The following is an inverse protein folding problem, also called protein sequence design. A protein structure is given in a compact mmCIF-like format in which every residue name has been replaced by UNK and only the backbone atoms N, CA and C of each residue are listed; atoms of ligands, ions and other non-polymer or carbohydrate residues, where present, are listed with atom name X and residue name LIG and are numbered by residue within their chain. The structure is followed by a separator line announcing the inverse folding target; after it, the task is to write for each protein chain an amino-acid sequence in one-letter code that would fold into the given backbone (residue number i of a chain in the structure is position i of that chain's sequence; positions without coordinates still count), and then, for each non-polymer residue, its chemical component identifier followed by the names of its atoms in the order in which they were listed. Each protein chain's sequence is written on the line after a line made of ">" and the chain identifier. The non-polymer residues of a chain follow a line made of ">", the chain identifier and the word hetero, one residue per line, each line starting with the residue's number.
data_IF_963386391441
#
_entry.id   IF_963386391441
#
_cell.length_a   1.000
_cell.length_b   1.000
_cell.length_c   1.000
_cell.angle_alpha   90.00
_cell.angle_beta   90.00
_cell.angle_gamma   90.00
#
_symmetry.space_group_name_H-M   'P 1'
#
loop_
_entity.id
_entity.type
_entity.pdbx_description
1 polymer ?
#
# COMPACT_ATOMS: atom_id res chain seq x y z
N UNK A 1 -0.37 0.46 -29.66
CA UNK A 1 -1.75 -0.15 -29.71
C UNK A 1 -1.98 -0.20 -28.58
N UNK A 2 -1.48 -1.76 -28.43
CA UNK A 2 -1.31 -2.53 -27.13
C UNK A 2 -1.20 -2.09 -25.68
N UNK A 3 -0.20 -1.15 -25.60
CA UNK A 3 0.51 -0.56 -24.53
C UNK A 3 -1.55 0.20 -23.92
N UNK A 4 -1.85 0.68 -24.25
CA UNK A 4 -2.95 1.78 -24.06
C UNK A 4 -4.28 0.79 -23.79
N UNK A 5 -4.40 -0.39 -24.45
CA UNK A 5 -5.41 -1.25 -23.92
C UNK A 5 -4.79 -2.27 -22.46
N UNK A 6 -3.49 -2.57 -22.74
CA UNK A 6 -2.97 -2.94 -21.40
C UNK A 6 -3.11 -1.98 -20.01
N UNK A 7 -3.33 -0.26 -20.56
CA UNK A 7 -3.55 0.26 -19.36
C UNK A 7 -4.95 0.49 -18.71
N UNK A 8 -5.81 0.70 -19.60
CA UNK A 8 -7.14 0.61 -20.04
C UNK A 8 -7.77 -0.03 -18.29
N UNK A 9 -7.40 -1.50 -17.81
CA UNK A 9 -7.92 -1.83 -16.66
C UNK A 9 -7.46 -0.73 -15.64
N UNK A 10 -6.42 -0.14 -15.60
CA UNK A 10 -5.84 0.44 -14.14
C UNK A 10 -6.46 1.86 -14.38
N UNK A 11 -6.98 1.94 -15.96
CA UNK A 11 -7.40 3.55 -15.93
C UNK A 11 -8.65 3.71 -15.22
N UNK A 12 -9.53 2.59 -15.12
CA UNK A 12 -10.74 1.99 -14.75
C UNK A 12 -10.90 2.04 -13.79
N UNK A 13 -9.90 1.35 -12.38
CA UNK A 13 -9.47 1.38 -10.95
C UNK A 13 -9.85 2.86 -10.68
N UNK A 14 -8.60 3.39 -11.29
CA UNK A 14 -8.58 4.67 -11.01
C UNK A 14 -10.09 6.33 -10.93
N UNK A 15 -10.15 6.14 -11.59
CA UNK A 15 -11.05 6.61 -12.57
C UNK A 15 -12.64 6.41 -11.36
N UNK A 16 -12.77 5.28 -11.13
CA UNK A 16 -13.90 4.45 -10.31
C UNK A 16 -13.65 5.23 -9.09
N UNK A 17 -12.61 4.86 -8.35
CA UNK A 17 -12.02 5.77 -7.42
C UNK A 17 -11.91 6.98 -6.75
N UNK A 18 -11.39 7.68 -8.12
CA UNK A 18 -10.62 9.37 -7.51
C UNK A 18 -12.42 10.23 -8.64
N UNK A 19 -13.07 9.71 -9.27
CA UNK A 19 -13.91 10.35 -9.99
C UNK A 19 -15.36 10.15 -9.34
N UNK A 20 -15.96 8.65 -9.22
CA UNK A 20 -16.88 8.20 -8.44
C UNK A 20 -16.68 7.93 -7.26
N UNK A 21 -15.91 7.80 -6.36
CA UNK A 21 -15.55 7.50 -4.87
C UNK A 21 -16.10 6.26 -4.77
N UNK A 22 -16.08 5.21 -5.65
CA UNK A 22 -16.26 3.85 -5.18
C UNK A 22 -15.41 3.27 -4.24
N UNK A 23 -15.70 2.53 -3.45
CA UNK A 23 -15.06 1.75 -2.38
C UNK A 23 -14.18 0.63 -3.23
N UNK A 24 -12.87 0.69 -2.35
CA UNK A 24 -11.50 -0.28 -3.15
C UNK A 24 -12.42 -1.56 -3.97
N UNK A 25 -13.13 -2.26 -3.15
CA UNK A 25 -13.44 -3.89 -3.27
C UNK A 25 -14.41 -3.47 -4.45
N UNK A 26 -15.52 -2.94 -4.89
CA UNK A 26 -16.10 -2.50 -5.89
C UNK A 26 -15.23 -1.90 -7.11
N UNK A 27 -14.31 -0.99 -7.10
CA UNK A 27 -13.11 -0.73 -7.84
C UNK A 27 -12.34 -1.89 -8.53
N UNK A 28 -12.11 -2.37 -7.15
CA UNK A 28 -11.22 -3.73 -7.65
C UNK A 28 -12.14 -4.60 -8.53
N UNK A 29 -12.77 -5.39 -8.15
CA UNK A 29 -14.15 -5.92 -8.92
C UNK A 29 -14.26 -5.53 -10.52
N UNK A 30 -14.72 -4.17 -10.81
CA UNK A 30 -14.96 -3.58 -12.05
C UNK A 30 -13.22 -3.93 -12.26
N UNK A 31 -11.96 -3.35 -11.97
CA UNK A 31 -10.85 -3.85 -12.60
C UNK A 31 -10.52 -4.74 -13.30
N UNK A 32 -10.78 -5.97 -12.70
CA UNK A 32 -10.89 -7.27 -13.05
C UNK A 32 -11.51 -7.67 -13.78
N UNK A 33 -12.48 -7.39 -13.79
CA UNK A 33 -14.06 -7.60 -15.13
C UNK A 33 -13.63 -6.79 -16.16
N UNK A 34 -13.07 -5.81 -16.30
CA UNK A 34 -12.15 -4.98 -17.27
C UNK A 34 -11.43 -5.59 -17.66
N UNK A 35 -9.70 -6.00 -16.75
CA UNK A 35 -8.76 -7.13 -17.36
C UNK A 35 -9.32 -7.67 -17.94
N UNK A 36 -10.18 -8.81 -17.64
CA UNK A 36 -10.65 -10.36 -18.31
C UNK A 36 -11.84 -9.80 -19.72
N UNK A 37 -12.03 -8.54 -19.85
CA UNK A 37 -12.46 -8.13 -21.10
C UNK A 37 -11.67 -7.97 -22.25
N UNK A 38 -10.60 -7.00 -21.88
CA UNK A 38 -9.61 -6.82 -22.37
C UNK A 38 -8.70 -7.92 -22.84
N UNK A 39 -7.98 -8.88 -21.65
CA UNK A 39 -7.04 -9.74 -22.20
C UNK A 39 -8.17 -10.99 -23.22
N UNK A 40 -9.41 -10.67 -23.53
CA UNK A 40 -10.04 -11.93 -24.20
C UNK A 40 -10.16 -11.04 -25.74
N UNK A 41 -10.47 -10.18 -25.52
CA UNK A 41 -10.61 -9.21 -26.92
C UNK A 41 -9.27 -9.10 -27.59
N UNK A 42 -8.50 -8.10 -26.49
CA UNK A 42 -6.96 -8.00 -27.40
C UNK A 42 -5.81 -9.08 -27.22
N UNK A 43 -5.55 -9.93 -26.50
CA UNK A 43 -4.89 -10.65 -26.01
C UNK A 43 -4.86 -12.23 -26.13
N UNK A 44 -5.87 -12.51 -26.82
CA UNK A 44 -6.26 -13.86 -26.67
C UNK A 44 -6.19 -14.96 -25.61
N UNK A 45 -6.68 -14.48 -24.93
CA UNK A 45 -6.83 -15.20 -23.78
C UNK A 45 -7.55 -16.69 -23.82
N UNK A 46 -6.67 -17.92 -23.46
CA UNK A 46 -6.74 -19.39 -23.60
C UNK A 46 -7.66 -19.79 -21.98
N UNK A 47 -7.87 -20.58 -21.99
CA UNK A 47 -8.18 -21.06 -20.92
C UNK A 47 -7.31 -21.75 -19.53
N UNK A 48 -5.82 -22.09 -20.30
CA UNK A 48 -4.60 -22.14 -19.48
C UNK A 48 -4.73 -20.84 -18.53
N UNK A 49 -4.17 -19.94 -19.31
CA UNK A 49 -3.57 -18.29 -19.30
C UNK A 49 -4.56 -18.38 -18.21
N UNK A 50 -6.46 -18.28 -18.67
CA UNK A 50 -6.93 -17.75 -17.34
C UNK A 50 -6.98 -18.22 -15.69
N UNK A 51 -6.83 -19.32 -15.47
CA UNK A 51 -6.01 -20.53 -14.68
C UNK A 51 -5.10 -19.98 -14.38
N UNK A 52 -4.21 -19.58 -14.78
CA UNK A 52 -2.64 -19.15 -14.19
C UNK A 52 -2.67 -18.45 -13.21
N UNK A 53 -3.72 -17.00 -14.12
CA UNK A 53 -3.27 -16.05 -13.81
C UNK A 53 -4.38 -15.26 -12.49
N UNK A 54 -5.63 -15.80 -12.99
CA UNK A 54 -6.07 -16.40 -11.43
C UNK A 54 -6.01 -16.84 -10.14
N UNK A 55 -5.13 -17.70 -10.31
CA UNK A 55 -4.03 -18.40 -9.30
C UNK A 55 -2.80 -17.40 -8.88
N UNK A 56 -2.20 -17.24 -9.73
CA UNK A 56 -1.51 -16.20 -9.71
C UNK A 56 -1.50 -14.85 -8.80
N UNK A 57 -2.98 -14.44 -9.38
CA UNK A 57 -3.44 -13.25 -8.42
C UNK A 57 -3.66 -13.94 -6.90
N UNK A 58 -3.85 -14.40 -6.87
CA UNK A 58 -4.51 -15.05 -5.34
C UNK A 58 -3.03 -15.19 -4.73
N UNK A 59 -2.12 -16.13 -5.25
CA UNK A 59 -1.34 -16.46 -4.28
C UNK A 59 -0.21 -14.91 -3.86
N UNK A 60 -0.44 -13.87 -4.98
CA UNK A 60 0.12 -12.75 -4.89
C UNK A 60 -0.55 -11.83 -3.94
N UNK A 61 -1.83 -11.96 -3.57
CA UNK A 61 -2.92 -11.58 -3.06
C UNK A 61 -2.58 -12.18 -1.31
N UNK A 62 -2.32 -13.35 -1.07
CA UNK A 62 -1.76 -14.11 0.29
C UNK A 62 -0.63 -13.89 0.40
N UNK A 63 0.36 -13.34 -0.20
CA UNK A 63 1.71 -13.15 0.07
C UNK A 63 1.19 -11.54 0.41
N UNK A 64 0.86 -10.50 0.44
CA UNK A 64 0.35 -9.16 0.47
C UNK A 64 -0.20 -9.63 2.33
N UNK A 65 -1.47 -10.74 2.07
CA UNK A 65 -2.12 -10.86 3.44
C UNK A 65 -1.67 -11.61 4.61
N UNK A 66 -0.32 -11.93 4.59
CA UNK A 66 0.81 -12.93 5.58
C UNK A 66 1.06 -11.82 6.08
N UNK A 67 1.60 -10.66 5.71
CA UNK A 67 2.43 -9.52 6.42
C UNK A 67 1.07 -8.51 6.93
N UNK A 68 0.30 -8.41 6.77
CA UNK A 68 -0.65 -7.69 6.81
C UNK A 68 -1.78 -8.33 8.30
N UNK A 69 -1.81 -9.43 7.96
CA UNK A 69 -2.93 -10.19 9.27
C UNK A 69 -2.03 -10.22 10.36
N UNK A 70 -0.90 -10.45 10.72
CA UNK A 70 -0.04 -10.39 11.89
C UNK A 70 0.01 -9.16 12.17
N UNK A 71 0.66 -8.14 11.29
CA UNK A 71 0.57 -6.90 11.79
C UNK A 71 -0.39 -5.95 12.56
N UNK A 72 -1.50 -6.74 12.12
CA UNK A 72 -2.65 -5.69 12.49
C UNK A 72 -2.76 -6.45 13.87
N UNK A 73 -2.83 -7.63 13.88
CA UNK A 73 -3.23 -8.52 15.12
C UNK A 73 -2.39 -8.21 16.56
N UNK A 74 -0.81 -8.13 16.09
CA UNK A 74 0.22 -7.34 17.00
C UNK A 74 -0.64 -6.27 17.59
N UNK A 75 -0.68 -5.24 16.40
CA UNK A 75 -1.00 -3.58 16.88
C UNK A 75 -2.40 -3.77 17.86
N UNK A 76 -3.50 -4.80 17.17
CA UNK A 76 -4.67 -4.80 18.22
C UNK A 76 -4.29 -5.66 19.65
N UNK A 77 -3.71 -6.61 20.06
CA UNK A 77 -3.03 -6.92 21.06
C UNK A 77 -2.22 -5.81 21.98
N UNK A 78 -1.58 -4.84 21.26
CA UNK A 78 -0.70 -4.32 22.15
C UNK A 78 -1.77 -2.45 22.54
N UNK A 79 -2.71 -2.58 21.38
CA UNK A 79 -3.57 -1.82 21.87
C UNK A 79 -4.19 -1.83 22.91
N UNK A 80 -5.14 -3.10 23.09
CA UNK A 80 -6.27 -3.93 24.43
C UNK A 80 -5.16 -3.61 25.52
N UNK A 81 -3.64 -3.90 25.53
CA UNK A 81 -3.08 -3.61 27.03
C UNK A 81 -2.37 -2.22 27.47
N UNK A 82 -3.37 -1.82 26.15
CA UNK A 82 -2.95 -0.14 26.76
C UNK A 82 -1.28 0.74 25.83
N UNK A 83 -0.90 -0.85 25.47
CA UNK A 83 0.95 -0.30 24.80
C UNK A 83 0.49 0.93 24.18
N UNK A 84 0.18 1.14 23.44
CA UNK A 84 -0.36 2.27 22.25
C UNK A 84 0.31 3.38 23.20
N UNK A 85 -0.82 3.55 24.21
CA UNK A 85 -1.18 4.67 25.22
C UNK A 85 0.33 5.03 25.65
N UNK A 86 1.03 3.47 26.25
CA UNK A 86 2.48 3.55 27.13
C UNK A 86 3.63 4.37 26.30
N UNK A 87 3.48 4.06 24.63
CA UNK A 87 4.65 4.21 23.89
C UNK A 87 4.39 5.94 23.30
N UNK A 88 2.95 6.66 23.71
CA UNK A 88 2.63 7.83 23.32
C UNK A 88 3.19 8.59 24.14
N UNK A 89 3.61 8.13 25.52
CA UNK A 89 3.35 9.05 27.06
C UNK A 89 5.09 9.06 26.76
N UNK A 90 5.47 8.03 26.66
CA UNK A 90 7.19 7.74 26.20
C UNK A 90 7.57 8.71 25.71
N UNK A 91 7.43 8.98 24.05
CA UNK A 91 7.48 9.59 23.23
C UNK A 91 7.25 11.22 24.24
N UNK A 92 6.24 11.44 24.36
CA UNK A 92 6.07 12.90 24.88
C UNK A 92 6.91 13.23 26.10
N UNK A 93 7.17 12.29 26.68
CA UNK A 93 8.84 12.37 27.92
C UNK A 93 9.54 13.02 26.93
N UNK A 94 10.24 12.70 26.34
CA UNK A 94 11.56 12.72 25.55
C UNK A 94 11.57 13.65 24.55
N UNK A 95 10.51 14.33 24.08
CA UNK A 95 9.94 15.29 22.81
C UNK A 95 9.53 16.44 23.24
N UNK A 96 9.77 17.44 24.12
CA UNK A 96 8.78 18.27 24.74
C UNK A 96 8.31 18.95 23.81
N UNK A 97 8.71 19.43 22.54
CA UNK A 97 8.23 20.11 21.53
C UNK A 97 7.18 19.49 21.19
N UNK A 98 5.88 20.04 20.84
CA UNK A 98 4.66 19.57 20.51
C UNK A 98 4.55 19.44 19.03
N UNK A 99 4.91 20.05 18.17
CA UNK A 99 4.88 20.44 17.00
C UNK A 99 6.19 18.89 16.35
N UNK A 100 7.22 18.87 16.64
CA UNK A 100 8.26 18.14 16.33
C UNK A 100 7.93 16.58 17.18
N UNK A 101 6.94 16.63 17.96
CA UNK A 101 6.39 14.90 18.75
C UNK A 101 5.75 14.76 17.46
N UNK A 102 4.53 15.72 17.02
CA UNK A 102 3.72 15.57 15.85
C UNK A 102 4.25 15.02 14.48
N UNK A 103 5.49 15.84 14.06
CA UNK A 103 5.94 15.19 12.51
C UNK A 103 6.94 14.06 12.90
N UNK A 104 6.97 13.64 14.17
CA UNK A 104 7.88 12.51 14.10
C UNK A 104 7.02 11.37 14.34
N UNK A 105 5.64 11.46 15.00
CA UNK A 105 4.86 10.69 14.62
C UNK A 105 4.41 10.39 13.35
N UNK A 106 3.74 11.78 12.66
CA UNK A 106 2.72 11.69 11.17
C UNK A 106 3.89 11.35 10.47
N UNK A 107 5.04 11.51 10.43
CA UNK A 107 5.94 11.63 8.94
C UNK A 107 6.68 10.32 9.43
N UNK A 108 7.76 10.15 10.63
CA UNK A 108 8.81 9.17 10.45
C UNK A 108 8.03 8.08 10.97
N UNK A 109 7.21 8.03 11.86
CA UNK A 109 6.57 6.62 12.34
C UNK A 109 5.85 5.98 10.84
N UNK A 110 5.17 6.70 10.37
CA UNK A 110 4.77 6.31 9.32
C UNK A 110 5.77 5.90 8.08
N UNK A 111 7.00 6.33 7.75
CA UNK A 111 7.62 5.67 7.08
C UNK A 111 8.21 4.14 7.38
N UNK A 112 8.73 4.57 8.86
CA UNK A 112 9.34 3.03 9.21
C UNK A 112 7.93 1.95 9.42
N UNK A 113 6.78 2.39 9.31
CA UNK A 113 6.10 1.10 9.38
C UNK A 113 5.25 0.79 7.75
N UNK A 114 5.72 1.49 7.17
CA UNK A 114 6.05 1.32 5.56
C UNK A 114 6.58 0.42 5.09
N UNK A 115 7.96 0.72 5.71
CA UNK A 115 8.81 -0.40 5.15
C UNK A 115 8.67 -1.77 6.09
N UNK A 116 8.24 -1.53 7.06
CA UNK A 116 8.30 -2.95 7.78
C UNK A 116 6.82 -3.58 7.30
N UNK A 117 5.87 -2.94 7.14
CA UNK A 117 4.28 -4.01 6.41
C UNK A 117 3.91 -3.32 5.27
N UNK A 118 3.93 -2.20 4.55
CA UNK A 118 3.51 -2.06 3.35
C UNK A 118 2.20 -1.54 3.29
N UNK A 119 1.91 -1.28 2.13
CA UNK A 119 0.08 -1.81 1.64
C UNK A 119 -0.88 -1.23 2.05
N UNK A 120 -0.44 0.25 2.75
CA UNK A 120 -1.57 1.77 3.79
C UNK A 120 -1.53 1.13 5.17
N UNK A 121 -0.87 -0.03 5.82
CA UNK A 121 -1.00 0.22 7.50
C UNK A 121 -0.60 1.32 7.79
N UNK A 122 0.87 1.58 7.65
CA UNK A 122 0.87 3.08 7.91
C UNK A 122 -0.14 4.20 8.89
N UNK A 123 -0.78 4.12 7.71
CA UNK A 123 -2.36 5.25 8.14
C UNK A 123 -3.60 4.50 9.18
N UNK A 124 -3.51 2.87 9.08
CA UNK A 124 -3.89 2.32 10.25
C UNK A 124 -3.40 2.60 11.67
N UNK A 125 -2.30 2.18 11.76
CA UNK A 125 -1.40 2.51 12.61
C UNK A 125 -0.92 3.82 13.52
N UNK A 126 -0.54 4.70 12.59
CA UNK A 126 -0.19 5.56 13.15
C UNK A 126 -1.22 6.97 12.94
N UNK A 127 -2.34 6.76 12.80
CA UNK A 127 -3.52 7.79 13.22
C UNK A 127 -4.13 7.26 14.42
N UNK A 128 -4.36 6.34 14.77
CA UNK A 128 -4.53 6.14 16.30
C UNK A 128 -3.71 6.80 17.38
N UNK A 129 -2.23 6.66 16.76
CA UNK A 129 -1.29 7.23 17.99
C UNK A 129 -1.72 8.80 17.69
N UNK A 130 -1.33 9.47 16.91
CA UNK A 130 -1.83 10.81 17.09
C UNK A 130 -2.96 10.81 17.75
N UNK A 131 -4.39 10.27 18.01
CA UNK A 131 -5.51 10.69 17.96
C UNK A 131 -5.30 10.41 20.04
N UNK A 132 -4.22 9.75 20.34
CA UNK A 132 -4.08 9.36 21.85
C UNK A 132 -3.39 10.27 22.09
N UNK A 133 -2.96 11.25 21.01
CA UNK A 133 -1.24 12.29 21.90
C UNK A 133 -2.47 13.66 21.67
N UNK A 134 -3.47 13.36 21.46
CA UNK A 134 -5.02 14.67 21.65
C UNK A 134 -4.46 15.46 20.03
N UNK A 135 -4.57 14.70 18.60
CA UNK A 135 -5.04 15.44 17.73
C UNK A 135 -6.20 14.60 17.14
N UNK A 136 -6.91 15.90 16.69
CA UNK A 136 -8.32 15.86 16.15
C UNK A 136 -8.20 14.80 14.87
N UNK A 137 -8.97 13.29 15.30
CA UNK A 137 -9.10 12.74 14.28
C UNK A 137 -9.01 12.75 12.82
N UNK A 138 -9.38 13.48 12.19
CA UNK A 138 -9.54 14.26 10.64
C UNK A 138 -7.97 14.57 10.01
N UNK A 139 -7.64 15.29 11.14
CA UNK A 139 -6.24 16.09 11.53
C UNK A 139 -5.34 14.88 11.66
N UNK A 140 -5.90 13.14 12.43
CA UNK A 140 -4.70 12.75 12.38
C UNK A 140 -4.58 11.95 11.39
N UNK A 141 -5.30 11.79 10.86
CA UNK A 141 -5.81 10.60 9.94
C UNK A 141 -4.93 11.21 8.40
N UNK A 142 -5.79 12.54 8.17
CA UNK A 142 -4.85 13.08 6.60
C UNK A 142 -3.23 13.83 7.43
N UNK A 143 -3.07 13.67 8.16
CA UNK A 143 -1.31 14.02 8.79
C UNK A 143 -0.54 12.30 8.41
N UNK A 144 -1.03 11.60 9.32
CA UNK A 144 -0.99 9.98 8.62
C UNK A 144 -1.03 10.14 7.05
N UNK A 145 -1.69 10.03 6.48
CA UNK A 145 -2.08 9.54 5.06
C UNK A 145 -0.96 10.42 4.21
N UNK A 146 -0.64 12.15 4.67
CA UNK A 146 0.65 12.63 3.87
C UNK A 146 2.07 12.20 4.23
N UNK A 147 1.87 11.94 5.63
CA UNK A 147 3.54 11.06 6.03
C UNK A 147 3.80 10.18 5.16
N UNK A 148 2.35 9.08 4.78
CA UNK A 148 2.39 7.96 4.17
C UNK A 148 2.95 7.83 2.49
N UNK A 149 2.12 9.13 1.99
CA UNK A 149 2.85 9.38 0.93
C UNK A 149 3.76 9.57 0.47
N UNK A 150 5.45 10.21 1.55
CA UNK A 150 6.72 10.09 1.40
C UNK A 150 6.99 8.98 1.31
N UNK A 151 6.94 8.04 2.76
CA UNK A 151 7.58 6.86 2.55
C UNK A 151 7.47 5.97 1.41
N UNK A 152 6.00 5.78 1.37
CA UNK A 152 5.65 4.58 -0.38
C UNK A 152 6.06 5.17 -1.45
N UNK A 153 6.54 6.14 -1.58
CA UNK A 153 7.60 7.19 -2.92
C UNK A 153 8.83 6.11 -3.48
N UNK A 154 9.60 5.71 -2.20
CA UNK A 154 10.63 4.71 -2.22
C UNK A 154 10.57 3.48 -2.55
N UNK A 155 9.42 2.65 -1.68
CA UNK A 155 9.62 1.24 -1.04
C UNK A 155 8.75 0.47 -2.38
N UNK A 156 7.69 1.37 -3.01
CA UNK A 156 7.19 0.68 -4.36
C UNK A 156 7.62 0.85 -5.74
N UNK A 157 9.07 1.23 -5.84
CA UNK A 157 10.18 1.15 -6.65
C UNK A 157 10.40 -0.19 -6.78
N UNK A 158 10.42 -0.87 -6.00
CA UNK A 158 11.46 -2.20 -6.03
C UNK A 158 10.52 -3.17 -6.63
N UNK A 159 9.26 -3.09 -6.10
CA UNK A 159 7.66 -3.69 -6.56
C UNK A 159 8.01 -3.17 -8.51
N UNK A 160 7.49 -2.26 -8.75
CA UNK A 160 7.59 -2.16 -9.80
C UNK A 160 8.38 -2.60 -11.01
N UNK A 161 10.20 -2.57 -10.74
CA UNK A 161 10.82 -2.93 -11.09
C UNK A 161 11.19 -4.28 -11.40
N UNK A 162 10.80 -5.49 -10.06
CA UNK A 162 10.68 -6.58 -10.21
C UNK A 162 9.80 -7.28 -10.87
N UNK A 163 7.98 -6.53 -11.10
CA UNK A 163 7.50 -6.70 -12.16
C UNK A 163 7.86 -6.53 -13.75
N UNK A 164 8.73 -5.39 -13.72
CA UNK A 164 9.30 -4.86 -15.36
C UNK A 164 10.79 -6.34 -15.28
N UNK A 165 11.26 -6.64 -14.75
CA UNK A 165 12.10 -7.59 -15.07
C UNK A 165 11.39 -8.80 -15.15
N UNK A 166 10.56 -9.07 -14.34
CA UNK A 166 9.87 -10.41 -14.83
C UNK A 166 8.79 -10.27 -15.89
N UNK A 167 8.52 -9.34 -16.87
CA UNK A 167 8.09 -9.07 -17.61
C UNK A 167 9.23 -9.11 -19.05
N UNK A 168 10.26 -8.44 -19.19
CA UNK A 168 11.06 -8.22 -20.05
C UNK A 168 11.52 -9.69 -19.94
N UNK A 169 12.34 -10.19 -19.19
CA UNK A 169 12.76 -11.68 -18.63
C UNK A 169 14.43 -10.70 -18.69
N UNK A 170 14.94 -9.75 -18.37
CA UNK A 170 16.12 -9.10 -18.09
C UNK A 170 16.79 -9.36 -17.41
N UNK A 171 17.87 -9.46 -16.66
CA UNK A 171 18.49 -9.57 -15.63
C UNK A 171 18.11 -8.10 -15.02
N UNK A 172 18.10 -7.69 -13.64
CA UNK A 172 18.61 -6.18 -13.16
C UNK A 172 19.62 -5.66 -13.22
N UNK A 173 20.68 -5.82 -13.88
CA UNK A 173 21.89 -5.58 -14.21
C UNK A 173 21.85 -4.99 -16.06
N UNK A 174 20.82 -5.81 -16.79
CA UNK A 174 20.66 -5.20 -18.15
C UNK A 174 19.27 -4.14 -17.95
N UNK A 175 18.68 -3.87 -17.24
CA UNK A 175 17.86 -2.80 -16.91
C UNK A 175 18.49 -1.83 -16.07
N UNK A 176 19.55 -1.71 -15.39
CA UNK A 176 19.70 -0.57 -14.75
C UNK A 176 21.15 -0.91 -14.76
N UNK A 177 21.78 -0.38 -15.43
CA UNK A 177 23.51 -0.63 -15.79
C UNK A 177 24.68 -0.03 -14.98
N UNK A 178 23.70 1.23 -14.76
CA UNK A 178 24.69 2.02 -13.26
C UNK A 178 24.78 2.03 -12.24
N UNK A 179 24.00 0.82 -11.72
CA UNK A 179 23.79 0.41 -9.98
C UNK A 179 24.92 -1.10 -9.90
N UNK A 180 25.83 -1.25 -10.64
CA UNK A 180 26.42 -2.22 -10.22
C UNK A 180 28.16 -1.62 -10.15
#
# INVERSE_FOLDING_TARGET
>A
MDALLALLPILIVIFLMVALRWSSPLAGLAGWLGSLVVAFLAFGLNWPVFWVSQVKGLLLTMNVLIVLWPGIFLYVIVDQIGGIRAIAAALQGMVRDRGWLLVLQAWMLAAIIESLAGFGLPIAMTAPLLIALGVEPITAVSAAAVGHTWAGSTGGMAISLQVLSGITHDSFSALFPSAA
#
